data_IF_573272924252
#
_entry.id   IF_573272924252
#
_cell.length_a   1.000
_cell.length_b   1.000
_cell.length_c   1.000
_cell.angle_alpha   90.00
_cell.angle_beta   90.00
_cell.angle_gamma   90.00
#
_symmetry.space_group_name_H-M   'P 1'
#
loop_
_entity.id
_entity.type
_entity.pdbx_description
1 polymer ?
#
# COMPACT_ATOMS: atom_id res chain seq x y z
N UNK A 1 -7.33 5.78 8.50
CA UNK A 1 -5.98 7.50 8.19
C UNK A 1 -4.48 6.99 7.44
N UNK A 2 -4.14 6.24 8.12
CA UNK A 2 -2.48 5.94 7.13
C UNK A 2 -2.76 4.82 6.18
N UNK A 3 -3.63 4.71 6.11
CA UNK A 3 -3.83 3.80 4.72
C UNK A 3 -4.37 4.79 3.75
N UNK A 4 -5.01 5.63 3.99
CA UNK A 4 -6.23 6.06 3.08
C UNK A 4 -6.12 8.24 2.94
N UNK A 5 -5.20 8.21 3.94
CA UNK A 5 -5.24 9.84 3.57
C UNK A 5 -3.98 10.42 2.64
N UNK A 6 -3.76 10.90 1.88
CA UNK A 6 -2.23 11.49 0.73
C UNK A 6 -1.16 11.65 2.08
N UNK A 7 -1.43 12.26 2.79
CA UNK A 7 -0.47 13.32 3.76
C UNK A 7 0.25 11.72 4.61
N UNK A 8 -0.44 10.37 4.75
CA UNK A 8 0.20 10.01 5.61
C UNK A 8 0.47 8.91 4.70
N UNK A 9 -0.36 8.25 3.30
CA UNK A 9 0.54 7.48 2.81
C UNK A 9 1.84 7.36 2.38
N UNK A 10 1.99 8.87 1.44
CA UNK A 10 3.01 9.25 0.89
C UNK A 10 4.21 8.87 1.70
N UNK A 11 4.27 8.83 2.85
CA UNK A 11 5.49 8.62 3.96
C UNK A 11 6.04 7.52 4.55
N UNK A 12 4.73 6.04 4.23
CA UNK A 12 5.35 4.95 4.33
C UNK A 12 4.95 4.44 3.02
N UNK A 13 4.38 4.17 1.89
CA UNK A 13 4.11 3.60 0.66
C UNK A 13 5.75 4.13 -0.42
N UNK A 14 6.92 2.95 -0.46
CA UNK A 14 8.46 3.61 -0.74
C UNK A 14 8.90 2.62 -0.53
N UNK A 15 9.91 2.24 -1.77
CA UNK A 15 10.90 1.30 -1.81
C UNK A 15 12.13 2.26 -1.66
N UNK A 16 12.35 3.23 -1.86
CA UNK A 16 13.55 3.79 -1.10
C UNK A 16 13.63 5.44 -0.78
N UNK A 17 14.43 5.85 0.34
CA UNK A 17 14.65 6.99 0.80
C UNK A 17 14.73 8.17 -0.17
N UNK A 18 14.82 8.23 -1.02
CA UNK A 18 15.66 9.11 -1.77
C UNK A 18 14.51 9.10 -2.66
N UNK A 19 13.14 8.32 -2.90
CA UNK A 19 12.26 8.62 -3.77
C UNK A 19 11.33 9.44 -3.89
N UNK A 20 10.53 10.21 -4.50
CA UNK A 20 9.34 11.17 -4.31
C UNK A 20 8.06 10.63 -4.35
N UNK A 21 7.29 10.51 -3.53
CA UNK A 21 6.34 9.60 -3.71
C UNK A 21 5.14 10.38 -4.13
N UNK A 22 4.11 10.47 -4.68
CA UNK A 22 2.66 10.74 -4.92
C UNK A 22 1.56 10.08 -4.84
N UNK A 23 0.31 10.61 -4.42
CA UNK A 23 -0.86 9.66 -4.06
C UNK A 23 -1.65 9.89 -4.52
N UNK A 24 -2.52 9.69 -4.98
CA UNK A 24 -3.86 10.44 -5.67
C UNK A 24 -5.43 9.30 -5.53
N UNK A 25 -6.38 9.91 -4.73
CA UNK A 25 -6.79 8.93 -3.94
C UNK A 25 -8.61 9.46 -4.08
N UNK A 26 -9.55 8.72 -4.57
CA UNK A 26 -11.11 8.75 -4.32
C UNK A 26 -11.08 7.47 -3.65
N UNK A 27 -11.64 7.94 -2.22
CA UNK A 27 -11.74 6.95 -1.02
C UNK A 27 -13.16 7.07 -1.03
N UNK A 28 -13.59 5.85 -2.11
CA UNK A 28 -14.78 5.65 -1.56
C UNK A 28 -14.99 4.08 -2.85
N UNK A 29 -16.41 2.92 -2.37
CA UNK A 29 -16.21 1.51 -3.47
C UNK A 29 -15.89 1.90 -4.27
N UNK A 30 -15.49 1.13 -4.77
CA UNK A 30 -15.58 1.77 -6.91
C UNK A 30 -14.45 2.68 -7.37
N UNK A 31 -13.97 3.47 -6.38
CA UNK A 31 -13.47 4.58 -6.42
C UNK A 31 -11.29 4.13 -6.81
N UNK A 32 -10.80 5.05 -7.34
CA UNK A 32 -9.71 4.67 -7.70
C UNK A 32 -8.58 5.17 -6.57
N UNK A 33 -7.09 4.42 -6.41
CA UNK A 33 -6.21 5.60 -6.21
C UNK A 33 -4.96 5.01 -6.83
N UNK A 34 -3.72 6.21 -7.33
CA UNK A 34 -2.46 6.03 -7.96
C UNK A 34 -1.67 6.33 -6.82
N UNK A 35 -0.58 5.66 -7.22
CA UNK A 35 0.51 6.12 -6.35
C UNK A 35 1.90 5.96 -7.20
N UNK A 36 2.43 6.89 -7.33
CA UNK A 36 3.93 7.15 -8.08
C UNK A 36 4.80 7.30 -7.47
N UNK A 37 5.87 6.48 -7.52
CA UNK A 37 7.46 6.90 -6.80
C UNK A 37 8.27 7.19 -7.92
N UNK A 38 9.15 8.27 -7.73
CA UNK A 38 9.58 9.15 -8.80
C UNK A 38 11.22 8.23 -8.05
N UNK A 39 12.21 7.79 -8.99
CA UNK A 39 13.69 7.34 -7.97
C UNK A 39 14.59 8.89 -8.92
N UNK A 40 15.49 8.43 -8.66
CA UNK A 40 16.46 9.72 -8.93
C UNK A 40 17.17 9.41 -10.12
N UNK A 41 16.98 8.80 -10.47
CA UNK A 41 17.57 8.12 -12.12
C UNK A 41 16.58 8.50 -13.46
N UNK A 42 15.06 8.94 -12.68
CA UNK A 42 14.27 9.09 -13.54
C UNK A 42 13.25 8.36 -14.23
N UNK A 43 13.33 7.05 -13.43
CA UNK A 43 12.35 5.80 -13.01
C UNK A 43 11.21 6.25 -12.39
N UNK A 44 10.02 5.71 -13.02
CA UNK A 44 9.03 5.95 -12.58
C UNK A 44 8.41 4.60 -12.32
N UNK A 45 8.13 4.80 -10.83
CA UNK A 45 7.30 2.84 -10.55
C UNK A 45 5.67 3.24 -10.30
N UNK A 46 4.68 2.46 -10.97
CA UNK A 46 2.94 2.98 -10.42
C UNK A 46 2.52 1.83 -10.01
N UNK A 47 1.78 1.95 -8.42
CA UNK A 47 0.82 1.51 -8.39
C UNK A 47 -0.65 2.07 -8.76
N UNK A 48 -1.97 1.39 -8.94
CA UNK A 48 -3.17 1.72 -9.22
C UNK A 48 -3.59 0.50 -8.52
N UNK A 49 -5.03 0.94 -7.98
CA UNK A 49 -5.81 -0.22 -7.40
C UNK A 49 -7.44 0.58 -7.21
N UNK A 50 -8.31 -0.08 -7.19
CA UNK A 50 -9.76 0.16 -7.31
C UNK A 50 -10.32 -0.56 -5.74
N UNK A 51 -11.28 0.26 -4.55
CA UNK A 51 -11.51 -0.15 -3.88
C UNK A 51 -12.96 -0.87 -3.98
N UNK A 52 -12.32 -2.06 -3.10
CA UNK A 52 -13.48 -3.28 -3.09
C UNK A 52 -14.37 -3.18 -1.88
N UNK A 53 -14.33 -2.46 -0.89
CA UNK A 53 -14.68 -2.45 0.34
C UNK A 53 -14.34 -1.50 1.24
N UNK A 54 -15.30 -1.03 2.02
CA UNK A 54 -14.22 0.65 2.93
C UNK A 54 -15.33 0.48 4.32
N UNK A 55 -15.11 -0.14 4.95
CA UNK A 55 -15.72 -0.37 6.36
C UNK A 55 -14.60 0.28 7.59
N UNK A 56 -15.14 1.92 7.99
CA UNK A 56 -14.28 2.23 8.62
C UNK A 56 -14.55 1.82 10.61
N UNK A 57 -13.94 1.79 11.02
CA UNK A 57 -12.30 1.79 10.96
C UNK A 57 -11.71 0.71 10.54
N UNK A 58 -12.61 -0.46 10.27
CA UNK A 58 -12.31 -1.86 10.50
C UNK A 58 -11.31 -2.43 9.19
N UNK A 59 -11.69 -2.08 8.52
CA UNK A 59 -11.37 -2.83 7.36
C UNK A 59 -11.63 -2.07 5.98
N UNK A 60 -10.21 -2.35 5.23
CA UNK A 60 -10.11 -2.05 3.74
C UNK A 60 -9.89 -3.11 2.99
N UNK A 61 -10.30 -3.43 1.55
CA UNK A 61 -10.05 -4.12 0.79
C UNK A 61 -9.78 -2.97 -0.75
N UNK A 62 -8.81 -3.71 -1.30
CA UNK A 62 -8.30 -3.34 -2.73
C UNK A 62 -7.98 -3.63 -3.83
N UNK A 63 -7.79 -3.69 -5.02
CA UNK A 63 -7.16 -4.48 -5.78
C UNK A 63 -5.50 -3.62 -6.03
N UNK A 64 -4.59 -4.60 -6.43
CA UNK A 64 -3.44 -3.79 -6.48
C UNK A 64 -3.18 -4.64 -8.08
N UNK A 65 -2.63 -3.39 -8.57
CA UNK A 65 -2.08 -3.61 -9.66
C UNK A 65 -0.49 -2.40 -9.44
N UNK A 66 0.67 -3.35 -10.47
CA UNK A 66 1.73 -2.26 -10.21
C UNK A 66 2.35 -2.40 -12.00
N UNK A 67 3.34 -1.42 -12.17
CA UNK A 67 3.54 -1.44 -13.42
C UNK A 67 5.14 -0.69 -13.07
N UNK A 68 6.34 -1.66 -13.17
CA UNK A 68 7.74 -1.38 -13.01
C UNK A 68 8.25 -1.27 -14.46
N UNK A 69 8.77 -0.44 -15.23
CA UNK A 69 9.61 -0.58 -16.21
C UNK A 69 10.13 -1.84 -16.80
N UNK A 70 8.96 -1.55 -17.81
CA UNK A 70 8.20 -3.09 -18.89
C UNK A 70 7.45 -4.10 -18.28
N UNK A 71 7.54 -4.21 -16.92
CA UNK A 71 6.74 -5.63 -15.91
C UNK A 71 5.03 -4.67 -16.00
N UNK A 72 4.50 -5.25 -16.12
CA UNK A 72 2.85 -4.77 -15.55
C UNK A 72 2.23 -6.23 -14.78
N UNK A 73 2.09 -6.17 -13.72
CA UNK A 73 1.67 -7.33 -12.93
C UNK A 73 0.05 -6.89 -13.02
N UNK A 74 -0.07 -8.21 -12.31
CA UNK A 74 -1.34 -8.89 -12.40
C UNK A 74 -2.70 -8.27 -11.40
N UNK A 75 -3.76 -8.40 -11.38
CA UNK A 75 -4.39 -7.84 -10.63
C UNK A 75 -4.45 -8.27 -9.68
N UNK A 76 -3.88 -7.92 -7.91
CA UNK A 76 -4.01 -8.63 -7.13
C UNK A 76 -4.96 -8.11 -6.13
N UNK A 77 -5.17 -8.59 -4.54
CA UNK A 77 -6.24 -8.09 -3.76
C UNK A 77 -5.44 -7.95 -2.44
N UNK A 78 -5.46 -6.75 -2.35
CA UNK A 78 -4.68 -6.34 -0.48
C UNK A 78 -6.76 -6.31 0.18
N UNK A 79 -6.23 -6.98 1.57
CA UNK A 79 -6.62 -6.80 2.61
C UNK A 79 -5.93 -6.11 3.92
N UNK A 80 -7.03 -4.73 4.33
CA UNK A 80 -5.93 -4.12 6.00
C UNK A 80 -7.29 -4.28 6.35
N UNK A 81 -7.19 -5.48 7.68
CA UNK A 81 -7.97 -5.37 8.83
C UNK A 81 -7.21 -5.02 9.74
N UNK A 82 -8.03 -4.20 10.93
CA UNK A 82 -7.34 -3.46 12.28
C UNK A 82 -8.48 -3.79 13.04
N UNK A 83 -7.81 -4.20 14.05
CA UNK A 83 -8.72 -4.90 15.38
C UNK A 83 -7.81 -4.05 16.89
N UNK A 84 -8.97 -3.46 17.43
CA UNK A 84 -8.54 -2.83 18.63
C UNK A 84 -8.15 -3.91 19.34
N UNK A 85 -6.84 -3.65 20.26
CA UNK A 85 -6.04 -4.71 20.81
C UNK A 85 -5.59 -3.63 22.31
N UNK A 86 -5.65 -4.44 23.69
CA UNK A 86 -5.03 -4.03 24.83
C UNK A 86 -3.82 -2.72 24.75
N UNK A 87 -3.71 -1.73 24.64
CA UNK A 87 -3.10 -0.23 24.26
C UNK A 87 -2.48 -0.02 23.13
N UNK A 88 -3.47 -0.43 21.80
CA UNK A 88 -2.52 -0.26 20.67
C UNK A 88 -4.16 -1.28 19.55
N UNK A 89 -3.47 -1.46 18.01
CA UNK A 89 -4.60 -2.09 17.31
C UNK A 89 -3.62 -3.06 16.91
N UNK A 90 -3.54 -4.06 16.51
CA UNK A 90 -3.40 -5.31 15.46
C UNK A 90 -3.68 -4.86 13.94
N UNK A 91 -3.18 -4.68 13.25
CA UNK A 91 -3.04 -4.84 11.84
C UNK A 91 -2.89 -5.89 11.16
N UNK A 92 -3.55 -6.65 10.50
CA UNK A 92 -3.37 -7.92 9.25
C UNK A 92 -3.13 -7.22 8.11
N UNK A 93 -2.58 -7.44 7.35
CA UNK A 93 -2.18 -6.88 5.80
C UNK A 93 -2.41 -8.57 5.29
N UNK A 94 -3.38 -8.98 4.60
CA UNK A 94 -3.32 -9.89 3.37
C UNK A 94 -3.01 -9.74 2.01
N UNK A 95 -2.12 -9.96 1.13
CA UNK A 95 -1.88 -9.45 -0.03
C UNK A 95 -2.27 -11.00 -1.07
N UNK A 96 -2.85 -11.05 -1.77
CA UNK A 96 -3.18 -12.69 -2.42
C UNK A 96 -3.49 -12.19 -3.69
N UNK A 97 -3.81 -13.79 -4.65
CA UNK A 97 -4.11 -13.33 -6.17
C UNK A 97 -3.17 -13.29 -6.98
N UNK A 98 -2.17 -13.83 -6.30
CA UNK A 98 -0.44 -13.53 -7.10
C UNK A 98 -0.80 -14.78 -8.50
N UNK A 99 -0.26 -14.25 -9.61
CA UNK A 99 0.42 -15.27 -10.65
C UNK A 99 1.43 -16.08 -9.94
N UNK A 100 2.26 -15.78 -9.69
CA UNK A 100 4.05 -16.61 -9.15
C UNK A 100 3.69 -16.91 -7.71
N UNK A 101 4.38 -17.52 -6.93
CA UNK A 101 5.15 -17.46 -5.87
C UNK A 101 6.30 -16.27 -5.80
N UNK A 102 6.87 -15.98 -6.99
CA UNK A 102 8.27 -14.90 -6.37
C UNK A 102 7.63 -13.73 -6.87
N UNK A 103 6.27 -13.19 -7.00
CA UNK A 103 5.73 -11.87 -7.33
C UNK A 103 5.45 -12.32 -5.81
N UNK A 104 4.53 -13.31 -5.43
CA UNK A 104 4.41 -13.16 -3.69
C UNK A 104 5.36 -12.70 -2.41
N UNK A 105 6.42 -13.47 -2.52
CA UNK A 105 7.44 -13.48 -2.13
C UNK A 105 8.13 -11.67 -2.14
N UNK A 106 8.00 -11.34 -3.37
CA UNK A 106 8.87 -9.84 -3.14
C UNK A 106 7.49 -8.61 -2.48
N UNK A 107 6.57 -8.79 -2.61
CA UNK A 107 5.50 -8.44 -2.10
C UNK A 107 5.07 -8.30 -0.52
N UNK A 108 5.72 -9.57 -0.23
CA UNK A 108 6.14 -9.89 1.19
C UNK A 108 7.03 -8.91 1.77
N UNK A 109 8.07 -9.05 1.09
CA UNK A 109 9.08 -8.14 1.07
C UNK A 109 9.03 -6.40 1.50
N UNK A 110 8.51 -6.49 0.43
CA UNK A 110 7.97 -4.86 -0.11
C UNK A 110 7.03 -4.82 1.09
N UNK A 111 6.05 -5.31 2.03
CA UNK A 111 5.50 -4.39 2.26
C UNK A 111 6.01 -4.79 3.76
N UNK A 112 6.87 -5.66 4.08
CA UNK A 112 7.40 -5.77 5.88
C UNK A 112 8.27 -4.35 5.93
N UNK A 113 8.45 -3.68 4.65
CA UNK A 113 9.37 -2.07 4.75
C UNK A 113 8.20 -1.41 5.16
N UNK A 114 7.43 -1.37 4.47
CA UNK A 114 6.43 -0.50 4.72
C UNK A 114 5.42 -0.36 6.12
N UNK A 115 5.45 -1.79 6.66
CA UNK A 115 4.83 -1.87 7.85
C UNK A 115 5.96 -1.06 8.99
N UNK A 116 7.11 -1.12 8.73
CA UNK A 116 8.15 -1.14 9.55
C UNK A 116 8.10 0.62 9.81
N UNK A 117 7.86 1.39 8.26
CA UNK A 117 7.73 2.72 8.55
C UNK A 117 6.25 3.17 9.44
N UNK A 118 5.11 2.51 8.69
CA UNK A 118 4.15 2.83 9.76
C UNK A 118 4.51 2.87 11.46
N UNK A 119 4.86 2.09 11.57
CA UNK A 119 5.49 1.72 13.04
C UNK A 119 5.91 2.56 13.79
N UNK A 120 6.73 2.57 12.64
CA UNK A 120 8.25 4.10 13.05
C UNK A 120 7.29 5.52 13.17
N UNK A 121 6.63 6.23 12.03
CA UNK A 121 5.54 7.23 12.29
C UNK A 121 5.26 7.06 13.35
N UNK A 122 3.77 6.21 13.72
CA UNK A 122 3.38 6.20 15.18
C UNK A 122 3.71 6.12 16.18
N UNK A 123 5.54 5.85 16.15
CA UNK A 123 6.04 5.59 17.34
C UNK A 123 6.47 7.32 18.07
N UNK A 124 6.25 8.33 17.13
CA UNK A 124 6.94 9.17 17.25
C UNK A 124 5.73 10.66 17.63
N UNK A 125 4.60 9.76 17.14
CA UNK A 125 3.17 10.55 18.25
C UNK A 125 2.85 10.32 19.18
#
# INVERSE_FOLDING_TARGET
RMFTEPQHVVRWLGCAPESEVSFRNDLRVGGEFVSEGHMPDGTVNRVWGVYREISQPDRLVFTWSWEAAGFKGSDTLVTVALAEQDGGTELTLRHEAFADGEARDLHGQGWGMCLDKIAGLLAVG
#
